data_IF_966323129078
#
_entry.id   IF_966323129078
#
_cell.length_a   1.000
_cell.length_b   1.000
_cell.length_c   1.000
_cell.angle_alpha   90.00
_cell.angle_beta   90.00
_cell.angle_gamma   90.00
#
_symmetry.space_group_name_H-M   'P 1'
#
loop_
_entity.id
_entity.type
_entity.pdbx_description
1 polymer ?
#
# COMPACT_ATOMS: atom_id res chain seq x y z
N UNK A 1 -0.96 -22.17 -8.48
CA UNK A 1 -1.35 -21.13 -7.88
C UNK A 1 -2.15 -21.08 -6.77
N UNK A 2 -2.02 -20.51 -5.65
CA UNK A 2 -2.95 -20.52 -4.48
C UNK A 2 -3.07 -19.12 -3.57
N UNK A 3 -4.27 -18.73 -4.15
CA UNK A 3 -5.26 -17.50 -3.59
C UNK A 3 -5.34 -17.66 -2.25
N UNK A 4 -4.66 -17.18 -1.22
CA UNK A 4 -5.20 -17.20 0.00
C UNK A 4 -5.98 -15.72 0.43
N UNK A 5 -6.96 -15.67 1.57
CA UNK A 5 -7.29 -14.55 1.86
C UNK A 5 -6.50 -14.29 3.26
N UNK A 6 -5.74 -12.95 3.52
CA UNK A 6 -5.32 -12.39 4.41
C UNK A 6 -5.92 -11.76 5.21
N UNK A 7 -6.10 -11.95 6.72
CA UNK A 7 -6.70 -11.80 7.73
C UNK A 7 -5.91 -10.37 8.57
N UNK A 8 -5.71 -9.10 7.89
CA UNK A 8 -4.88 -8.29 8.68
C UNK A 8 -5.92 -7.89 10.28
N UNK A 9 -5.08 -8.38 11.38
CA UNK A 9 -6.26 -7.20 12.42
C UNK A 9 -5.72 -5.99 12.44
N UNK A 10 -6.74 -5.19 11.76
CA UNK A 10 -6.78 -3.79 11.84
C UNK A 10 -7.45 -3.37 13.66
N UNK A 11 -7.30 -2.50 14.23
CA UNK A 11 -8.13 -1.76 15.18
C UNK A 11 -9.22 -1.35 14.53
N UNK A 12 -10.38 -1.46 15.00
CA UNK A 12 -11.88 -1.35 15.44
C UNK A 12 -11.97 0.70 15.04
N UNK A 13 -11.35 1.00 15.90
CA UNK A 13 -11.87 2.77 16.12
C UNK A 13 -10.64 3.40 15.12
N UNK A 14 -9.35 3.05 15.09
CA UNK A 14 -8.31 3.16 14.10
C UNK A 14 -8.04 2.22 13.11
N UNK A 15 -8.67 1.94 11.89
CA UNK A 15 -8.06 0.97 10.75
C UNK A 15 -7.47 0.98 10.00
N UNK A 16 -6.09 1.38 10.58
CA UNK A 16 -5.12 1.89 10.07
C UNK A 16 -3.62 1.28 10.40
N UNK A 17 -2.50 0.83 9.27
CA UNK A 17 -1.52 0.38 10.01
C UNK A 17 -0.21 0.70 9.25
N UNK A 18 0.66 1.04 9.00
CA UNK A 18 2.12 1.03 8.88
C UNK A 18 3.18 0.61 8.77
N UNK A 19 4.36 -0.33 8.18
CA UNK A 19 5.38 -0.62 9.09
C UNK A 19 6.36 -1.65 7.91
N UNK A 20 7.49 -1.18 8.50
CA UNK A 20 8.41 -1.87 7.60
C UNK A 20 7.97 -3.34 7.43
N UNK A 21 8.09 -4.06 6.10
CA UNK A 21 8.68 -5.33 5.73
C UNK A 21 9.35 -6.20 5.45
N UNK A 22 10.62 -7.00 5.93
CA UNK A 22 11.37 -7.52 5.00
C UNK A 22 11.29 -8.92 4.40
N UNK A 23 11.18 -9.22 3.25
CA UNK A 23 10.82 -9.70 2.52
C UNK A 23 12.67 -10.44 2.35
N UNK A 24 12.58 -12.01 2.70
CA UNK A 24 13.93 -12.84 1.96
C UNK A 24 13.30 -13.94 1.15
N UNK A 25 14.57 -14.66 0.76
CA UNK A 25 14.08 -15.87 -0.09
C UNK A 25 13.52 -16.68 1.04
N UNK A 26 13.89 -16.64 2.14
CA UNK A 26 12.85 -18.04 3.39
C UNK A 26 11.78 -17.46 3.45
N UNK A 27 11.47 -16.09 3.69
CA UNK A 27 10.07 -15.87 4.36
C UNK A 27 8.80 -15.64 2.68
N UNK A 28 9.82 -14.88 1.93
CA UNK A 28 8.73 -14.73 0.54
C UNK A 28 8.88 -16.30 -0.33
N UNK A 29 7.06 -16.25 -0.38
CA UNK A 29 6.67 -17.51 -1.20
C UNK A 29 6.72 -17.05 -2.47
N UNK A 30 7.31 -17.75 -3.29
CA UNK A 30 7.22 -17.55 -4.72
C UNK A 30 5.46 -18.35 -5.49
N UNK A 31 5.09 -17.25 -6.01
CA UNK A 31 3.88 -17.54 -6.21
C UNK A 31 2.81 -17.12 -5.56
N UNK A 32 2.78 -17.19 -4.21
CA UNK A 32 1.52 -17.28 -3.59
C UNK A 32 0.89 -15.63 -3.60
N UNK A 33 -0.23 -15.65 -3.88
CA UNK A 33 -0.75 -14.46 -4.04
C UNK A 33 -1.93 -14.49 -3.13
N UNK A 34 -2.11 -13.36 -2.57
CA UNK A 34 -3.62 -13.27 -1.68
C UNK A 34 -3.74 -11.73 -1.55
N UNK A 35 -4.91 -11.60 -0.88
CA UNK A 35 -5.98 -10.55 -0.95
C UNK A 35 -6.46 -10.37 0.21
N UNK A 36 -7.08 -8.98 0.21
CA UNK A 36 -7.82 -8.64 1.42
C UNK A 36 -8.46 -7.67 1.71
N UNK A 37 -9.23 -7.04 2.55
CA UNK A 37 -10.48 -5.79 2.18
C UNK A 37 -10.25 -5.13 2.78
N UNK A 38 -8.73 -4.24 2.62
CA UNK A 38 -8.21 -2.87 2.80
C UNK A 38 -7.45 -2.38 1.48
N UNK A 39 -7.59 -1.28 1.46
CA UNK A 39 -6.88 -0.46 0.79
C UNK A 39 -4.86 -0.64 1.42
N UNK A 40 -3.94 -0.64 0.15
CA UNK A 40 -2.95 -0.68 0.40
C UNK A 40 -2.06 0.12 -0.68
N UNK A 41 -0.88 0.87 0.21
CA UNK A 41 -0.03 1.50 -0.79
C UNK A 41 1.71 1.37 -0.02
N UNK A 42 2.46 0.70 -0.95
CA UNK A 42 3.44 0.14 -0.63
C UNK A 42 4.46 0.79 -1.53
N UNK A 43 5.86 1.01 -0.57
CA UNK A 43 7.15 1.68 -1.30
C UNK A 43 7.83 1.07 -0.64
N UNK A 44 8.97 0.59 -1.97
CA UNK A 44 9.94 0.35 -2.12
C UNK A 44 11.02 0.71 -1.60
N UNK A 45 11.71 0.62 -0.13
CA UNK A 45 12.80 1.27 0.11
C UNK A 45 13.84 0.39 0.02
N UNK A 46 14.23 -0.87 -0.18
CA UNK A 46 15.81 -1.20 -0.47
C UNK A 46 15.46 -2.32 -1.70
N UNK A 47 16.14 -3.17 -2.65
CA UNK A 47 16.02 -4.47 -3.14
C UNK A 47 15.27 -3.98 -4.67
N UNK A 48 15.29 -5.12 -4.97
CA UNK A 48 13.87 -4.71 -6.49
C UNK A 48 13.46 -6.84 -6.41
N UNK A 49 12.16 -6.25 -6.97
CA UNK A 49 11.30 -7.56 -7.45
C UNK A 49 9.75 -7.09 -8.40
N UNK A 50 9.06 -8.19 -8.78
CA UNK A 50 8.10 -7.74 -9.14
C UNK A 50 7.21 -8.03 -8.50
N UNK A 51 5.89 -7.36 -8.52
CA UNK A 51 4.83 -7.28 -8.35
C UNK A 51 3.63 -7.99 -9.63
N UNK A 52 2.63 -9.05 -9.07
CA UNK A 52 1.54 -9.32 -9.78
C UNK A 52 0.55 -8.61 -8.53
N UNK A 53 -0.46 -8.71 -10.17
CA UNK A 53 -1.63 -7.62 -9.82
C UNK A 53 -2.83 -7.77 -11.10
N UNK A 54 -3.61 -8.69 -10.78
CA UNK A 54 -4.88 -8.65 -11.40
C UNK A 54 -4.12 -9.04 -12.93
N UNK A 55 -3.03 -9.75 -12.77
CA UNK A 55 -2.77 -10.73 -14.13
C UNK A 55 -1.45 -9.66 -14.83
N UNK A 56 -1.45 -8.55 -13.88
CA UNK A 56 -0.01 -7.72 -14.37
C UNK A 56 0.77 -7.43 -13.81
N UNK A 57 2.08 -7.89 -14.56
CA UNK A 57 3.38 -8.32 -13.82
C UNK A 57 3.97 -6.47 -13.52
N UNK A 58 5.05 -6.01 -12.82
CA UNK A 58 5.37 -4.65 -12.40
C UNK A 58 6.42 -5.16 -12.19
N UNK A 59 7.78 -4.66 -12.51
CA UNK A 59 8.81 -4.69 -12.19
C UNK A 59 9.09 -3.00 -11.00
N UNK A 60 9.44 -3.29 -10.01
CA UNK A 60 9.50 -2.70 -8.92
C UNK A 60 11.03 -2.32 -8.15
N UNK A 61 11.47 -1.34 -7.78
CA UNK A 61 13.25 -1.00 -7.54
C UNK A 61 12.74 0.15 -6.52
N UNK A 62 14.17 0.40 -5.95
CA UNK A 62 13.63 1.39 -4.73
C UNK A 62 13.16 2.67 -5.19
N UNK A 63 12.32 3.37 -4.56
CA UNK A 63 11.74 4.44 -4.81
C UNK A 63 10.19 4.41 -5.48
N UNK A 64 9.73 2.60 -5.88
CA UNK A 64 8.45 2.69 -6.27
C UNK A 64 7.93 2.73 -5.84
N UNK A 65 6.29 3.18 -5.86
CA UNK A 65 5.16 3.10 -5.19
C UNK A 65 4.20 2.03 -6.28
N UNK A 66 3.55 0.95 -5.31
CA UNK A 66 2.50 0.34 -6.23
C UNK A 66 0.81 0.29 -4.74
N UNK A 67 0.06 0.50 -5.70
CA UNK A 67 -1.03 1.21 -4.78
C UNK A 67 -2.28 -0.07 -5.33
N UNK A 68 -2.76 -0.76 -4.06
CA UNK A 68 -3.54 -1.95 -4.32
C UNK A 68 -5.10 -1.19 -3.95
N UNK A 69 -6.62 -1.94 -4.36
CA UNK A 69 -7.33 -1.61 -4.26
C UNK A 69 -7.92 -3.20 -3.09
N UNK A 70 -8.80 -2.44 -2.04
CA UNK A 70 -9.42 -3.52 -1.44
C UNK A 70 -9.73 -4.78 -2.64
N UNK A 71 -9.29 -5.98 -2.19
CA UNK A 71 -10.28 -7.02 -2.47
C UNK A 71 -9.14 -7.75 -4.14
N UNK A 72 -8.08 -6.91 -4.16
CA UNK A 72 -7.39 -6.97 -5.81
C UNK A 72 -6.28 -8.26 -5.36
N UNK A 73 -6.28 -8.96 -5.84
CA UNK A 73 -5.00 -10.38 -5.75
C UNK A 73 -3.64 -9.39 -6.30
N UNK A 74 -3.04 -9.95 -4.90
CA UNK A 74 -1.48 -9.27 -4.97
C UNK A 74 -0.65 -10.28 -4.50
N UNK A 75 0.75 -9.87 -5.38
CA UNK A 75 1.74 -11.12 -4.80
C UNK A 75 3.27 -10.47 -5.01
N UNK A 76 4.13 -11.54 -4.86
CA UNK A 76 5.85 -10.73 -4.80
C UNK A 76 6.33 -11.74 -5.32
N UNK A 77 7.37 -11.26 -5.98
CA UNK A 77 8.59 -12.52 -6.43
C UNK A 77 9.78 -11.69 -6.28
N UNK A 78 10.73 -11.85 -5.93
CA UNK A 78 12.07 -11.16 -5.23
C UNK A 78 13.13 -11.42 -6.76
N UNK A 79 13.78 -10.36 -6.92
CA UNK A 79 14.73 -10.04 -7.93
C UNK A 79 16.41 -10.09 -7.28
N UNK A 80 16.70 -10.96 -7.09
CA UNK A 80 18.60 -11.24 -6.69
C UNK A 80 18.86 -10.62 -5.16
N UNK A 81 17.69 -11.03 -4.18
CA UNK A 81 18.08 -10.93 -2.96
C UNK A 81 16.56 -10.10 -2.24
N UNK A 82 17.29 -9.76 -1.38
CA UNK A 82 16.28 -9.23 0.05
C UNK A 82 15.31 -7.80 -0.54
N UNK A 83 14.46 -7.61 -0.54
CA UNK A 83 13.34 -6.38 -0.67
C UNK A 83 13.23 -5.76 0.89
N UNK A 84 13.57 -4.28 1.27
CA UNK A 84 12.63 -3.78 2.11
C UNK A 84 11.47 -3.41 1.75
N UNK A 85 10.34 -3.09 2.12
CA UNK A 85 8.90 -2.57 1.41
C UNK A 85 8.51 -1.44 2.98
N UNK A 86 8.26 -0.50 3.06
CA UNK A 86 7.29 0.37 3.34
C UNK A 86 5.61 0.17 3.32
N UNK A 87 4.89 -0.66 3.81
CA UNK A 87 3.69 -1.34 3.92
C UNK A 87 2.45 -0.34 4.77
N UNK A 88 1.53 0.31 4.08
CA UNK A 88 0.38 1.25 4.70
C UNK A 88 -0.92 0.56 4.18
N UNK A 89 -1.85 -0.11 5.35
CA UNK A 89 -2.75 -0.31 4.95
C UNK A 89 -3.95 -0.18 5.89
N UNK A 90 -5.24 0.49 5.33
CA UNK A 90 -6.52 1.42 5.70
C UNK A 90 -7.66 0.39 5.08
N UNK A 91 -8.46 0.84 5.89
CA UNK A 91 -9.83 -0.22 5.80
C UNK A 91 -10.65 1.39 4.67
N UNK A 92 -11.42 1.22 4.03
CA UNK A 92 -11.96 2.37 3.23
C UNK A 92 -12.81 2.75 4.08
N UNK A 93 -12.99 3.22 5.10
CA UNK A 93 -13.84 3.59 6.51
C UNK A 93 -13.17 4.75 7.12
N UNK A 94 -11.92 4.44 7.03
CA UNK A 94 -10.25 5.05 7.67
C UNK A 94 -10.84 6.71 6.78
N UNK A 95 -11.18 6.53 5.57
CA UNK A 95 -10.78 7.53 4.84
C UNK A 95 -12.02 8.69 4.21
N UNK A 96 -13.37 7.52 4.50
CA UNK A 96 -14.83 7.92 4.26
C UNK A 96 -15.89 7.09 5.19
N UNK A 97 -15.97 8.22 6.23
CA UNK A 97 -16.81 7.92 7.93
C UNK A 97 -18.12 7.36 7.54
N UNK A 98 -18.73 8.77 6.57
CA UNK A 98 -19.94 8.63 5.56
C UNK A 98 -19.96 8.74 4.61
N UNK A 99 -20.55 7.75 3.34
CA UNK A 99 -19.98 8.17 2.02
C UNK A 99 -21.47 9.70 1.62
N UNK A 100 -20.48 10.33 1.67
CA UNK A 100 -20.54 11.92 1.48
C UNK A 100 -20.29 12.02 -0.08
N UNK A 101 -21.20 12.49 -0.97
CA UNK A 101 -20.68 12.67 -2.70
C UNK A 101 -18.93 13.47 -2.27
N UNK A 102 -18.50 14.08 -1.04
CA UNK A 102 -17.38 14.51 -1.24
C UNK A 102 -16.37 13.49 -0.72
N UNK A 103 -16.98 12.34 0.04
CA UNK A 103 -15.61 11.21 0.12
C UNK A 103 -15.13 10.57 -0.95
N UNK A 104 -16.13 10.12 -2.07
CA UNK A 104 -16.12 9.43 -3.04
C UNK A 104 -14.76 10.03 -4.07
N UNK A 105 -14.18 11.24 -3.76
CA UNK A 105 -13.43 11.88 -4.33
C UNK A 105 -11.88 11.42 -4.13
N UNK A 106 -12.00 10.99 -2.75
CA UNK A 106 -10.29 10.60 -2.17
C UNK A 106 -10.05 9.20 -2.29
N UNK A 107 -11.65 8.53 -2.68
CA UNK A 107 -11.18 7.21 -3.25
C UNK A 107 -11.62 6.91 -4.37
N UNK A 108 -11.43 8.17 -5.21
CA UNK A 108 -11.80 7.70 -6.76
C UNK A 108 -9.56 7.20 -7.03
N UNK A 109 -8.58 7.14 -6.55
CA UNK A 109 -7.70 6.48 -7.23
C UNK A 109 -7.34 5.20 -6.91
N UNK A 110 -8.71 4.27 -6.03
CA UNK A 110 -8.76 3.21 -5.59
C UNK A 110 -9.92 2.50 -6.11
N UNK A 111 -10.95 3.26 -6.38
CA UNK A 111 -11.94 2.45 -6.99
C UNK A 111 -12.50 2.86 -8.52
N UNK A 112 -12.17 3.97 -9.06
CA UNK A 112 -11.78 4.72 -10.81
C UNK A 112 -11.26 4.51 -11.24
N UNK A 113 -11.27 2.86 -11.88
CA UNK A 113 -9.79 2.32 -12.78
C UNK A 113 -10.25 2.01 -14.02
N UNK A 114 -9.79 3.47 -14.93
CA UNK A 114 -10.08 3.22 -16.61
C UNK A 114 -8.67 2.40 -17.02
N UNK A 115 -9.20 2.21 -17.93
CA UNK A 115 -8.59 1.01 -18.92
C UNK A 115 -6.97 1.51 -18.65
N UNK A 116 -6.86 2.67 -18.87
CA UNK A 116 -4.99 3.28 -18.69
C UNK A 116 -4.56 3.01 -17.01
N UNK A 117 -5.22 2.49 -16.05
CA UNK A 117 -4.38 2.52 -14.71
C UNK A 117 -3.64 1.26 -14.46
N UNK A 118 -2.48 2.12 -13.89
CA UNK A 118 -1.81 1.55 -13.52
C UNK A 118 -1.18 1.50 -12.07
N UNK A 119 -0.80 0.26 -11.57
CA UNK A 119 -1.02 0.00 -10.01
C UNK A 119 0.58 0.93 -9.47
N UNK A 120 1.65 0.50 -10.60
CA UNK A 120 2.75 1.43 -10.08
C UNK A 120 2.91 2.58 -10.18
N UNK A 121 3.47 3.36 -9.24
CA UNK A 121 3.89 4.90 -9.63
C UNK A 121 5.66 5.16 -9.57
N UNK A 122 5.77 5.24 -10.21
CA UNK A 122 7.62 4.86 -10.51
C UNK A 122 8.03 6.31 -10.11
N UNK A 123 9.19 6.12 -9.41
CA UNK A 123 10.68 7.03 -9.04
C UNK A 123 10.67 8.16 -10.11
N UNK A 124 10.55 8.19 -11.40
CA UNK A 124 10.76 8.81 -12.38
C UNK A 124 9.18 9.84 -12.82
N UNK A 125 8.04 9.63 -11.99
CA UNK A 125 6.97 10.24 -12.22
C UNK A 125 6.78 11.46 -10.99
N UNK A 126 6.68 12.72 -11.38
CA UNK A 126 7.07 13.57 -10.63
C UNK A 126 6.32 13.90 -9.27
N UNK A 127 5.13 13.30 -9.48
CA UNK A 127 4.04 13.05 -8.06
C UNK A 127 4.67 12.16 -7.44
N UNK A 128 5.69 11.46 -7.64
CA UNK A 128 6.35 10.51 -6.21
C UNK A 128 6.92 10.61 -5.32
N UNK A 129 7.20 11.88 -5.82
CA UNK A 129 8.31 12.42 -4.47
C UNK A 129 7.70 12.91 -3.48
N UNK A 130 6.59 13.83 -3.50
CA UNK A 130 5.48 13.85 -2.72
C UNK A 130 4.75 13.00 -2.01
N UNK A 131 4.48 12.24 -2.90
CA UNK A 131 3.48 10.94 -2.34
C UNK A 131 4.67 10.02 -1.26
N UNK A 132 5.38 10.20 -1.41
CA UNK A 132 6.99 9.42 -0.77
C UNK A 132 7.14 10.29 0.63
N UNK A 133 7.34 11.80 0.41
CA UNK A 133 7.47 12.31 1.68
C UNK A 133 5.93 12.38 2.68
N UNK A 134 4.99 12.51 1.94
CA UNK A 134 3.27 11.63 2.73
C UNK A 134 3.69 10.87 3.40
N UNK A 135 4.00 9.26 2.89
CA UNK A 135 4.46 8.25 3.31
C UNK A 135 5.38 8.73 4.59
N UNK A 136 6.48 8.81 4.40
CA UNK A 136 7.60 8.95 5.58
C UNK A 136 6.85 9.89 6.91
N UNK A 137 5.86 10.67 6.43
CA UNK A 137 5.74 11.94 7.55
C UNK A 137 4.36 11.10 8.04
N UNK A 138 3.56 9.86 7.40
CA UNK A 138 2.93 9.21 8.57
C UNK A 138 3.51 8.19 9.09
N UNK A 139 4.50 7.46 8.94
CA UNK A 139 5.03 6.62 9.14
C UNK A 139 6.27 7.00 10.37
N UNK A 140 6.40 8.15 10.55
CA UNK A 140 7.38 9.05 11.49
C UNK A 140 5.67 9.17 12.49
N UNK A 141 4.13 9.35 12.19
CA UNK A 141 4.03 10.07 13.36
C UNK A 141 3.03 8.69 14.09
N UNK A 142 3.17 7.54 12.81
CA UNK A 142 2.65 5.82 13.75
C UNK A 142 3.71 5.83 14.59
N UNK A 143 4.98 5.90 14.62
CA UNK A 143 6.17 5.57 15.10
C UNK A 143 6.19 5.98 16.81
N UNK A 144 5.80 7.56 16.52
CA UNK A 144 6.22 8.65 17.91
C UNK A 144 4.95 8.68 18.55
N UNK A 145 3.98 8.34 18.31
CA UNK A 145 2.25 8.70 18.44
C UNK A 145 1.95 9.42 19.32
N UNK A 146 2.57 10.57 19.23
CA UNK A 146 2.04 11.55 20.20
C UNK A 146 1.01 12.05 20.21
N UNK A 147 0.59 13.07 21.02
CA UNK A 147 -0.96 13.76 21.15
C UNK A 147 -1.11 14.31 19.61
N UNK A 148 -2.34 13.92 19.36
CA UNK A 148 -3.23 13.99 17.80
C UNK A 148 -2.54 13.34 16.94
N UNK A 149 -1.68 12.70 16.53
CA UNK A 149 -1.00 11.27 15.68
C UNK A 149 -2.65 11.08 14.76
N UNK A 150 -3.58 10.50 15.35
CA UNK A 150 -4.38 10.04 14.45
C UNK A 150 -4.93 10.67 13.27
N UNK A 151 -5.30 12.01 13.91
CA UNK A 151 -5.49 13.13 12.89
C UNK A 151 -4.49 13.56 12.30
N UNK A 152 -3.00 13.62 12.35
CA UNK A 152 -2.37 13.74 11.47
C UNK A 152 -1.99 12.75 9.94
N UNK A 153 -2.36 11.50 10.87
CA UNK A 153 -2.05 10.54 10.24
C UNK A 153 -3.14 10.44 8.56
N UNK A 154 -4.49 11.21 9.32
CA UNK A 154 -5.66 11.19 8.98
C UNK A 154 -5.51 11.97 7.88
N UNK A 155 -4.95 13.03 7.92
CA UNK A 155 -4.96 14.31 7.13
C UNK A 155 -3.76 13.98 5.84
N UNK A 156 -2.61 13.26 6.03
CA UNK A 156 -2.08 13.28 5.43
C UNK A 156 -1.98 11.88 4.20
N UNK A 157 -2.91 10.63 4.97
CA UNK A 157 -3.50 10.43 3.82
C UNK A 157 -4.20 10.23 2.87
N UNK A 158 -5.36 11.55 3.51
CA UNK A 158 -6.05 12.62 2.22
C UNK A 158 -5.57 13.23 1.18
#
# INVERSE_FOLDING_TARGET
MRLERDNIPLDKEFPFQISEVELTPENSRPGSYHWHSYFEITCVLEGRGNYFVNGQEYTMEEDDIIIFNNVEPHGWKLIGGDMKLLVMIFSPEFVAEKLSIFDTEYLKPFVERGSNFKNRIGREEEVSGDIRSSIWEIYREWQQKKEGYPLMIKANVL
#
